data_IF_783728083292
#
_entry.id   IF_783728083292
#
_cell.length_a   1.000
_cell.length_b   1.000
_cell.length_c   1.000
_cell.angle_alpha   90.00
_cell.angle_beta   90.00
_cell.angle_gamma   90.00
#
_symmetry.space_group_name_H-M   'P 1'
#
loop_
_entity.id
_entity.type
_entity.pdbx_description
1 polymer ?
#
# COMPACT_ATOMS: atom_id res chain seq x y z
N UNK A 1 -17.35 -3.42 -13.61
CA UNK A 1 -16.04 -3.11 -14.39
C UNK A 1 -16.47 -1.64 -14.80
N UNK A 2 -15.80 -0.52 -15.65
CA UNK A 2 -15.90 0.23 -16.34
C UNK A 2 -14.80 0.61 -17.17
N UNK A 3 -14.97 1.70 -18.01
CA UNK A 3 -13.35 2.28 -18.52
C UNK A 3 -12.15 2.20 -18.11
N UNK A 4 -12.31 2.55 -16.89
CA UNK A 4 -11.10 2.90 -15.64
C UNK A 4 -10.51 1.73 -15.34
N UNK A 5 -11.72 1.19 -14.84
CA UNK A 5 -11.33 -0.06 -13.93
C UNK A 5 -11.55 -1.71 -14.80
N UNK A 6 -11.23 -1.80 -15.68
CA UNK A 6 -11.43 -2.80 -16.90
C UNK A 6 -11.28 -4.47 -16.58
N UNK A 7 -10.90 -4.79 -15.61
CA UNK A 7 -10.93 -6.05 -14.92
C UNK A 7 -11.19 -6.41 -13.17
N UNK A 8 -11.52 -6.89 -12.64
CA UNK A 8 -11.71 -7.01 -11.71
C UNK A 8 -11.95 -8.94 -11.22
N UNK A 9 -10.93 -9.53 -10.64
CA UNK A 9 -10.88 -10.82 -10.63
C UNK A 9 -10.79 -11.07 -8.78
N UNK A 10 -10.70 -11.85 -8.09
CA UNK A 10 -10.36 -12.00 -6.55
C UNK A 10 -10.53 -13.33 -6.43
N UNK A 11 -9.95 -13.65 -5.43
CA UNK A 11 -9.15 -15.47 -5.64
C UNK A 11 -9.32 -15.24 -3.74
N UNK A 12 -10.34 -16.12 -3.36
CA UNK A 12 -10.73 -16.37 -2.31
C UNK A 12 -11.79 -18.04 -2.28
N UNK A 13 -11.94 -18.45 -1.44
CA UNK A 13 -13.06 -20.17 -1.37
C UNK A 13 -14.04 -19.47 -0.84
N UNK A 14 -14.97 -18.53 -0.60
CA UNK A 14 -15.87 -18.54 0.19
C UNK A 14 -16.21 -16.85 -0.09
N UNK A 15 -17.69 -17.33 -1.23
CA UNK A 15 -18.57 -16.11 -1.42
C UNK A 15 -18.23 -14.37 -1.01
N UNK A 16 -16.75 -14.14 -1.57
CA UNK A 16 -16.42 -13.13 -1.52
C UNK A 16 -16.84 -12.15 -3.21
N UNK A 17 -16.14 -10.71 -2.99
CA UNK A 17 -16.26 -9.70 -4.30
C UNK A 17 -15.02 -9.23 -4.45
N UNK A 18 -14.22 -8.82 -5.58
CA UNK A 18 -13.03 -8.07 -5.80
C UNK A 18 -13.41 -6.83 -5.28
N UNK A 19 -14.41 -6.40 -4.51
CA UNK A 19 -14.82 -4.90 -3.68
C UNK A 19 -13.30 -5.16 -2.36
N UNK A 20 -12.81 -3.97 -2.36
CA UNK A 20 -11.92 -4.39 -1.37
C UNK A 20 -12.62 -3.17 -0.07
N UNK A 21 -12.37 -4.24 1.31
CA UNK A 21 -13.24 -3.72 2.31
C UNK A 21 -12.12 -3.45 3.41
N UNK A 22 -10.95 -2.98 2.98
CA UNK A 22 -9.82 -2.66 3.63
C UNK A 22 -9.50 -1.43 3.52
N UNK A 23 -9.25 -1.35 2.36
CA UNK A 23 -8.91 0.10 1.81
C UNK A 23 -7.51 -0.11 1.12
N UNK A 24 -6.40 -0.47 2.02
CA UNK A 24 -5.49 -1.04 1.32
C UNK A 24 -4.78 -1.33 -0.87
N UNK A 25 -5.93 -1.69 -0.98
CA UNK A 25 -5.68 -2.22 -2.34
C UNK A 25 -6.29 -0.54 -3.34
N UNK A 26 -7.47 -0.17 -2.83
CA UNK A 26 -8.09 1.24 -3.38
C UNK A 26 -6.99 2.52 -3.61
N UNK A 27 -6.16 2.09 -1.78
CA UNK A 27 -4.64 3.67 -1.97
C UNK A 27 -3.84 3.18 -2.89
N UNK A 28 -3.14 1.75 -3.21
CA UNK A 28 -2.64 1.62 -4.00
C UNK A 28 -2.88 2.05 -5.46
N UNK A 29 -4.09 0.99 -5.77
CA UNK A 29 -4.16 1.54 -6.95
C UNK A 29 -4.93 2.98 -7.74
N UNK A 30 -5.05 3.56 -6.35
CA UNK A 30 -4.83 5.18 -6.94
C UNK A 30 -4.02 6.25 -6.86
N UNK A 31 -2.93 5.84 -5.80
CA UNK A 31 -1.64 6.34 -5.97
C UNK A 31 -0.98 6.02 -7.53
N UNK A 32 -1.13 4.38 -7.85
CA UNK A 32 -0.60 4.49 -9.52
C UNK A 32 -1.61 5.42 -10.86
N UNK A 33 -2.34 5.13 -10.32
CA UNK A 33 -3.33 5.17 -11.55
C UNK A 33 -4.45 6.05 -11.08
N UNK A 34 -4.87 6.66 -10.26
CA UNK A 34 -6.37 7.30 -9.58
C UNK A 34 -6.50 8.30 -11.23
N UNK A 35 -7.63 8.63 -11.37
CA UNK A 35 -7.65 9.77 -11.83
C UNK A 35 -8.03 11.23 -11.12
N UNK A 36 -7.66 12.41 -11.65
CA UNK A 36 -7.33 13.76 -10.93
C UNK A 36 -8.97 13.39 -10.02
N UNK A 37 -8.94 13.83 -8.86
CA UNK A 37 -10.21 14.34 -7.82
C UNK A 37 -9.76 16.00 -6.95
N UNK A 38 -10.27 16.81 -7.45
CA UNK A 38 -10.35 18.03 -7.11
C UNK A 38 -11.51 18.14 -5.46
N UNK A 39 -10.60 18.89 -4.71
CA UNK A 39 -10.75 19.35 -3.64
C UNK A 39 -10.82 17.95 -2.15
N UNK A 40 -9.58 16.77 -2.86
CA UNK A 40 -9.32 15.75 -2.14
C UNK A 40 -8.49 16.51 -1.13
N UNK A 41 -9.02 15.94 0.36
CA UNK A 41 -8.89 15.60 1.74
C UNK A 41 -8.73 14.80 2.43
N UNK A 42 -7.94 14.73 3.48
CA UNK A 42 -8.11 13.79 4.49
C UNK A 42 -9.14 14.96 5.89
N UNK A 43 -10.23 13.94 5.85
CA UNK A 43 -11.02 14.82 7.12
C UNK A 43 -11.07 16.17 7.25
N UNK A 44 -10.77 17.29 7.91
CA UNK A 44 -11.55 18.16 7.95
C UNK A 44 -10.06 19.42 6.96
N UNK A 45 -10.01 18.79 6.00
CA UNK A 45 -9.33 19.88 5.06
C UNK A 45 -7.83 19.23 4.99
N UNK A 46 -6.87 18.18 5.53
CA UNK A 46 -5.76 18.03 5.74
C UNK A 46 -5.36 17.14 4.03
N UNK A 47 -3.93 17.49 3.85
CA UNK A 47 -3.30 17.54 2.42
C UNK A 47 -4.46 18.07 1.56
N UNK A 48 -5.09 18.98 1.94
CA UNK A 48 -6.17 19.45 0.41
C UNK A 48 -5.76 20.03 -0.49
N UNK A 49 -5.93 19.23 -1.98
CA UNK A 49 -5.23 20.03 -3.19
C UNK A 49 -6.49 18.63 -4.41
N UNK A 50 -5.66 18.48 -4.83
CA UNK A 50 -5.93 17.33 -6.29
C UNK A 50 -5.27 16.06 -6.10
N UNK A 51 -5.82 15.53 -5.80
CA UNK A 51 -4.85 14.13 -5.69
C UNK A 51 -5.56 13.29 -7.02
N UNK A 52 -4.06 12.31 -7.48
CA UNK A 52 -4.08 11.74 -8.50
C UNK A 52 -3.00 10.76 -8.72
N UNK A 53 -3.25 10.01 -9.32
CA UNK A 53 -1.93 8.57 -9.64
C UNK A 53 -0.81 9.34 -10.43
N UNK A 54 0.14 8.26 -10.41
CA UNK A 54 1.38 8.48 -11.50
C UNK A 54 0.67 8.13 -13.01
N UNK A 55 0.00 7.28 -13.57
CA UNK A 55 -0.38 7.91 -14.71
C UNK A 55 -1.80 7.67 -14.78
N UNK A 56 -3.01 8.91 -14.78
CA UNK A 56 -3.85 9.08 -14.76
C UNK A 56 -4.65 8.42 -15.88
N UNK A 57 -4.32 7.78 -17.25
CA UNK A 57 -4.49 7.47 -18.51
C UNK A 57 -4.59 5.84 -18.29
N UNK A 58 -3.64 5.36 -17.76
CA UNK A 58 -3.39 4.04 -17.46
C UNK A 58 -4.88 3.24 -17.07
N UNK A 59 -5.35 2.03 -17.40
CA UNK A 59 -6.30 1.03 -16.95
C UNK A 59 -5.96 0.15 -15.74
N UNK A 60 -7.03 -0.16 -15.11
CA UNK A 60 -6.73 -0.63 -13.71
C UNK A 60 -7.76 -2.71 -14.14
N UNK A 61 -6.72 -3.35 -14.08
CA UNK A 61 -7.35 -4.58 -13.73
C UNK A 61 -6.99 -5.22 -12.05
N UNK A 62 -7.78 -5.58 -11.19
CA UNK A 62 -8.08 -5.75 -9.81
C UNK A 62 -7.38 -7.21 -9.75
N UNK A 63 -6.95 -7.51 -8.99
CA UNK A 63 -6.87 -8.79 -8.64
C UNK A 63 -6.76 -9.11 -6.87
N UNK A 64 -8.17 -9.27 -6.46
CA UNK A 64 -7.98 -9.44 -5.02
C UNK A 64 -7.28 -10.42 -4.77
N UNK A 65 -6.28 -10.94 -3.95
CA UNK A 65 -5.53 -12.32 -3.50
C UNK A 65 -5.36 -12.13 -1.71
N UNK A 66 -5.98 -11.01 -0.85
CA UNK A 66 -5.94 -10.82 0.38
C UNK A 66 -7.21 -10.69 1.06
N UNK A 67 -7.45 -11.10 2.12
CA UNK A 67 -8.38 -11.50 2.95
C UNK A 67 -8.38 -11.26 4.40
N UNK A 68 -8.92 -10.38 4.81
CA UNK A 68 -8.59 -10.33 6.38
C UNK A 68 -7.01 -9.72 7.23
N UNK A 69 -6.12 -9.46 6.08
CA UNK A 69 -4.60 -9.11 5.69
C UNK A 69 -3.83 -10.74 5.95
N UNK A 70 -4.37 -11.67 5.23
CA UNK A 70 -3.69 -12.73 5.41
C UNK A 70 -3.87 -12.47 3.54
N UNK A 71 -2.77 -13.45 2.55
CA UNK A 71 -2.29 -13.48 1.23
C UNK A 71 -2.17 -14.84 1.14
N UNK A 72 -2.57 -15.62 0.92
CA UNK A 72 -2.34 -17.08 0.43
C UNK A 72 -1.14 -17.11 -0.85
N UNK A 73 0.02 -17.91 -0.41
CA UNK A 73 0.98 -17.73 -1.71
C UNK A 73 -0.27 -18.57 -2.83
N UNK A 74 -0.10 -19.54 -3.10
CA UNK A 74 -1.24 -20.38 -3.88
C UNK A 74 -2.73 -18.81 -4.79
N UNK A 75 -2.89 -18.68 -3.82
CA UNK A 75 -3.77 -17.25 -4.41
C UNK A 75 -3.24 -15.88 -5.21
N UNK A 76 -1.73 -16.03 -4.77
CA UNK A 76 -1.47 -14.89 -5.02
C UNK A 76 -0.69 -15.43 -6.56
N UNK A 77 0.05 -16.55 -6.68
CA UNK A 77 0.35 -16.93 -7.76
C UNK A 77 -0.45 -17.37 -9.10
N UNK A 78 -1.98 -18.26 -8.78
CA UNK A 78 -3.09 -17.78 -9.59
C UNK A 78 -3.56 -16.49 -10.07
N UNK A 79 -3.52 -15.73 -9.10
CA UNK A 79 -3.48 -14.26 -9.97
C UNK A 79 -2.23 -13.65 -11.41
N UNK A 80 -0.99 -13.85 -10.26
CA UNK A 80 -0.22 -13.39 -11.20
C UNK A 80 -0.22 -14.39 -12.92
N UNK A 81 -0.88 -16.14 -12.64
CA UNK A 81 -1.02 -16.25 -13.67
C UNK A 81 -2.21 -15.55 -14.90
N UNK A 82 -3.27 -15.23 -13.63
CA UNK A 82 -4.46 -14.66 -14.88
C UNK A 82 -4.17 -13.62 -15.45
N UNK A 83 -2.93 -12.73 -14.14
CA UNK A 83 -2.72 -11.47 -14.86
C UNK A 83 -1.65 -11.15 -16.16
N UNK A 84 -0.78 -12.25 -16.24
CA UNK A 84 -0.35 -12.81 -17.33
C UNK A 84 -0.74 -13.26 -18.82
N UNK A 85 -2.15 -14.01 -18.56
CA UNK A 85 -3.22 -14.46 -19.68
C UNK A 85 -3.64 -13.36 -20.01
N UNK A 86 -3.97 -12.06 -18.99
CA UNK A 86 -5.13 -11.34 -19.46
C UNK A 86 -3.88 -10.11 -20.17
N UNK A 87 -2.94 -10.30 -19.42
CA UNK A 87 -2.16 -9.00 -21.06
C UNK A 87 -1.97 -7.93 -20.27
N UNK A 88 -1.34 -7.69 -18.62
CA UNK A 88 -1.20 -6.49 -17.89
C UNK A 88 0.30 -6.23 -18.68
N UNK A 89 0.24 -4.60 -18.63
CA UNK A 89 1.99 -4.26 -18.89
C UNK A 89 2.80 -4.05 -17.71
N UNK A 90 2.38 -3.81 -16.33
CA UNK A 90 2.99 -3.78 -15.10
C UNK A 90 2.20 -4.43 -13.85
N UNK A 91 2.50 -4.55 -13.51
CA UNK A 91 2.07 -5.38 -11.66
C UNK A 91 2.62 -4.59 -10.68
N UNK A 92 1.46 -3.94 -10.21
CA UNK A 92 2.14 -3.30 -8.39
C UNK A 92 2.12 -4.23 -7.69
N UNK A 93 2.84 -4.27 -6.91
CA UNK A 93 2.38 -5.43 -5.41
C UNK A 93 3.15 -4.94 -4.22
N UNK A 94 2.26 -4.48 -3.31
CA UNK A 94 2.53 -3.59 -2.45
C UNK A 94 2.01 -4.72 -1.47
N UNK A 95 2.71 -5.88 -1.42
CA UNK A 95 2.78 -7.17 -0.39
C UNK A 95 4.51 -7.34 0.08
N UNK A 96 4.51 -8.00 0.78
CA UNK A 96 5.95 -8.61 1.87
C UNK A 96 5.65 -9.64 1.49
N UNK A 97 6.92 -10.51 1.39
CA UNK A 97 7.40 -11.99 1.38
C UNK A 97 8.15 -12.21 2.94
N UNK A 98 7.88 -13.40 3.55
CA UNK A 98 8.31 -13.74 4.22
C UNK A 98 9.76 -14.56 3.74
N UNK A 99 9.90 -14.71 2.49
CA UNK A 99 11.16 -15.94 2.24
C UNK A 99 11.72 -15.06 1.49
N UNK A 100 12.52 -13.86 1.92
CA UNK A 100 13.24 -13.65 1.13
C UNK A 100 15.01 -14.04 1.08
N UNK A 101 15.61 -14.01 -0.24
CA UNK A 101 16.39 -14.98 -0.47
C UNK A 101 16.68 -16.64 -0.76
N UNK A 102 15.24 -17.10 -0.78
CA UNK A 102 15.00 -17.90 -1.58
C UNK A 102 13.81 -17.75 -2.57
N UNK A 103 14.21 -17.45 -3.79
CA UNK A 103 13.39 -17.35 -4.47
C UNK A 103 12.60 -18.66 -5.24
N UNK A 104 12.69 -19.95 -5.05
CA UNK A 104 12.26 -20.94 -5.44
C UNK A 104 11.21 -21.25 -4.37
N UNK A 105 10.75 -20.85 -2.83
CA UNK A 105 9.77 -20.88 -2.27
C UNK A 105 9.40 -19.56 -2.39
N UNK A 106 9.85 -18.29 -2.84
CA UNK A 106 8.44 -17.22 -2.28
C UNK A 106 7.73 -17.40 -3.88
N UNK A 107 6.55 -17.28 -3.70
CA UNK A 107 5.19 -16.89 -4.70
C UNK A 107 5.67 -15.99 -4.84
N UNK A 108 5.98 -15.01 -4.55
CA UNK A 108 6.26 -13.17 -5.38
C UNK A 108 7.44 -13.67 -5.98
N UNK A 109 8.54 -13.74 -5.86
CA UNK A 109 9.32 -13.82 -6.78
C UNK A 109 9.06 -15.11 -7.82
N UNK A 110 8.88 -15.94 -7.48
CA UNK A 110 8.03 -17.22 -8.98
C UNK A 110 6.88 -16.28 -9.59
N UNK A 111 6.16 -15.66 -9.13
CA UNK A 111 5.01 -15.21 -10.29
C UNK A 111 5.39 -13.78 -10.68
N UNK A 112 6.34 -13.11 -10.10
CA UNK A 112 7.34 -12.04 -11.03
C UNK A 112 8.24 -12.77 -11.85
N UNK A 113 8.67 -13.39 -11.82
CA UNK A 113 10.14 -14.54 -12.69
C UNK A 113 9.02 -14.52 -14.03
N UNK A 114 7.90 -15.53 -14.12
CA UNK A 114 6.90 -15.46 -15.05
C UNK A 114 6.60 -14.91 -15.98
N UNK A 115 6.03 -13.49 -14.88
CA UNK A 115 5.81 -12.33 -15.56
C UNK A 115 6.58 -11.02 -16.32
N UNK A 116 7.86 -11.22 -16.14
CA UNK A 116 9.32 -10.71 -16.40
C UNK A 116 9.80 -11.44 -17.76
N UNK A 117 9.74 -12.74 -17.72
CA UNK A 117 9.49 -13.48 -19.24
C UNK A 117 8.74 -13.23 -20.38
N UNK A 118 6.95 -12.90 -19.75
CA UNK A 118 6.30 -12.19 -20.62
C UNK A 118 6.67 -10.76 -20.98
N UNK A 119 7.20 -9.92 -20.33
CA UNK A 119 8.06 -8.85 -20.72
C UNK A 119 6.79 -7.81 -19.80
N UNK A 120 5.96 -8.01 -18.79
CA UNK A 120 5.39 -7.81 -17.75
C UNK A 120 6.37 -7.01 -16.56
N UNK A 121 6.61 -5.51 -16.31
CA UNK A 121 7.17 -5.29 -15.39
C UNK A 121 6.31 -5.13 -14.12
N UNK A 122 6.81 -5.55 -12.96
CA UNK A 122 6.85 -6.10 -11.62
C UNK A 122 7.63 -5.21 -10.56
N UNK A 123 6.76 -4.48 -10.20
CA UNK A 123 7.10 -3.73 -9.10
C UNK A 123 6.55 -4.21 -7.25
N UNK A 124 7.49 -4.04 -6.46
CA UNK A 124 7.19 -4.80 -5.41
C UNK A 124 7.72 -3.93 -4.54
N UNK A 125 6.83 -3.75 -2.97
CA UNK A 125 7.59 -2.80 -1.82
C UNK A 125 8.65 -3.82 -1.19
N UNK A 126 9.46 -2.64 -0.87
CA UNK A 126 10.75 -3.43 0.43
C UNK A 126 10.40 -3.69 1.82
N UNK A 127 9.09 -3.90 2.33
CA UNK A 127 8.64 -4.19 3.59
C UNK A 127 8.85 -3.12 4.50
N UNK A 128 8.18 -2.84 5.41
CA UNK A 128 8.31 -2.50 6.54
C UNK A 128 9.16 -2.67 7.97
N UNK A 129 9.74 -4.07 7.43
CA UNK A 129 10.37 -4.10 8.91
C UNK A 129 11.70 -3.65 9.00
N UNK A 130 12.49 -2.96 8.73
CA UNK A 130 13.60 -1.70 8.93
C UNK A 130 13.35 -1.57 10.50
N UNK A 131 14.60 -1.05 10.66
CA UNK A 131 15.66 -0.64 10.27
C UNK A 131 17.10 -1.35 10.09
N UNK A 132 17.09 -2.24 10.82
CA UNK A 132 17.56 -3.32 10.66
C UNK A 132 18.37 -3.91 9.54
N UNK A 133 19.84 -3.81 9.10
CA UNK A 133 20.18 -4.73 8.04
C UNK A 133 19.74 -5.92 7.84
N UNK A 134 19.23 -6.29 6.44
CA UNK A 134 18.93 -7.50 5.83
C UNK A 134 17.40 -7.58 6.59
N UNK A 135 16.50 -6.64 6.54
CA UNK A 135 14.97 -6.59 6.36
C UNK A 135 14.68 -6.59 5.22
N UNK A 136 14.89 -6.56 3.94
CA UNK A 136 13.70 -6.19 2.35
C UNK A 136 13.32 -7.42 2.31
N UNK A 137 12.22 -7.03 2.15
CA UNK A 137 11.17 -7.99 1.58
C UNK A 137 11.02 -7.72 -0.15
N UNK A 138 11.05 -8.80 -1.36
CA UNK A 138 11.29 -8.97 -2.79
C UNK A 138 12.41 -8.68 -3.13
N UNK A 139 13.82 -9.36 -2.65
CA UNK A 139 14.76 -9.20 -3.14
C UNK A 139 15.41 -9.91 -4.42
N UNK A 140 14.64 -10.65 -5.34
CA UNK A 140 14.48 -11.07 -6.41
C UNK A 140 15.25 -9.77 -7.32
N UNK A 141 16.05 -10.55 -8.00
CA UNK A 141 16.34 -9.71 -9.12
C UNK A 141 15.77 -8.91 -10.22
N UNK A 142 14.92 -9.56 -10.82
CA UNK A 142 14.09 -9.24 -11.60
C UNK A 142 12.85 -8.49 -11.71
N UNK A 143 12.81 -8.02 -9.81
CA UNK A 143 11.28 -7.19 -8.93
C UNK A 143 12.21 -5.85 -8.60
N UNK A 144 11.10 -4.57 -9.54
CA UNK A 144 11.86 -3.36 -9.12
C UNK A 144 11.47 -3.04 -7.63
N UNK A 145 12.15 -3.42 -6.39
CA UNK A 145 11.54 -3.18 -5.15
C UNK A 145 12.02 -1.62 -5.16
N UNK A 146 10.86 -1.02 -4.17
CA UNK A 146 10.74 -0.02 -3.60
C UNK A 146 10.93 0.22 -2.31
N UNK A 147 11.97 1.30 -1.35
CA UNK A 147 11.71 1.63 -0.60
C UNK A 147 11.01 2.79 -0.26
N UNK A 148 10.62 3.57 0.98
CA UNK A 148 9.70 4.19 1.28
C UNK A 148 10.60 5.41 1.88
N UNK A 149 10.37 6.33 1.79
CA UNK A 149 10.82 7.96 1.83
C UNK A 149 10.06 8.44 2.67
N UNK A 150 10.48 9.81 3.21
CA UNK A 150 9.02 11.01 3.95
C UNK A 150 9.51 12.32 2.05
N UNK A 151 8.58 12.62 2.42
CA UNK A 151 8.07 14.15 1.53
C UNK A 151 8.33 15.46 2.75
N UNK A 152 8.50 16.21 1.73
CA UNK A 152 8.87 17.89 2.14
C UNK A 152 7.78 18.47 2.90
N UNK A 153 6.59 18.09 2.69
CA UNK A 153 5.11 18.24 3.70
C UNK A 153 5.46 16.97 4.71
N UNK A 154 5.03 17.56 6.42
CA UNK A 154 5.11 17.35 7.52
C UNK A 154 3.63 17.69 7.71
N UNK A 155 2.69 16.67 8.71
CA UNK A 155 1.53 17.13 9.41
C UNK A 155 2.33 17.55 10.97
N UNK A 156 2.00 18.85 11.32
CA UNK A 156 2.07 19.09 12.85
C UNK A 156 0.79 19.21 13.26
N UNK A 157 1.10 19.33 14.34
CA UNK A 157 0.21 19.52 15.50
C UNK A 157 0.85 20.40 16.36
N UNK A 158 -0.39 21.21 17.25
CA UNK A 158 -0.11 22.17 18.42
C UNK A 158 -1.02 21.50 19.82
N UNK A 159 -0.06 20.81 20.40
CA UNK A 159 -0.35 20.89 21.91
C UNK A 159 -0.53 22.09 22.93
N UNK A 160 -1.20 22.70 23.53
CA UNK A 160 -1.34 23.52 24.27
C UNK A 160 -1.16 23.28 25.73
N UNK A 161 -0.35 23.01 26.62
CA UNK A 161 -0.37 22.98 27.87
C UNK A 161 -0.57 23.72 28.85
N UNK A 162 -0.63 23.15 30.30
CA UNK A 162 -1.34 24.38 31.03
C UNK A 162 -0.19 25.66 31.75
N UNK A 163 -0.65 26.91 31.54
CA UNK A 163 0.16 27.73 31.52
C UNK A 163 0.83 28.40 30.38
N UNK A 164 0.19 28.14 29.22
CA UNK A 164 -0.25 28.45 27.55
C UNK A 164 1.19 28.61 27.02
N UNK A 165 2.02 27.56 27.30
CA UNK A 165 3.05 26.83 26.91
C UNK A 165 2.71 26.01 25.07
N UNK A 166 3.17 26.22 24.25
CA UNK A 166 2.63 25.34 22.73
C UNK A 166 3.64 24.00 22.49
N UNK A 167 4.08 23.13 22.70
CA UNK A 167 4.45 22.10 21.58
C UNK A 167 4.05 21.47 20.66
N UNK A 168 4.90 21.90 19.75
CA UNK A 168 4.59 21.18 18.51
C UNK A 168 4.87 19.44 18.29
N UNK A 169 3.95 18.50 17.83
CA UNK A 169 3.98 17.31 17.47
C UNK A 169 3.64 17.04 16.19
N UNK A 170 4.39 15.85 15.77
CA UNK A 170 4.33 15.69 14.75
C UNK A 170 2.98 14.04 14.92
N UNK A 171 2.15 14.30 15.27
CA UNK A 171 0.91 13.61 15.25
C UNK A 171 -0.72 14.11 14.50
N UNK A 172 -0.92 13.11 13.59
CA UNK A 172 -2.11 13.78 13.24
C UNK A 172 -3.39 13.04 14.31
N UNK A 173 -4.30 14.55 14.77
CA UNK A 173 -5.68 13.53 15.24
C UNK A 173 -6.71 14.06 14.38
N UNK A 174 -8.11 13.35 14.30
CA UNK A 174 -9.24 13.48 13.55
C UNK A 174 -10.54 14.01 14.71
N UNK A 175 -10.38 14.96 15.34
CA UNK A 175 -11.93 15.28 16.41
C UNK A 175 -11.57 16.70 16.74
N UNK A 176 -12.80 16.97 16.77
CA UNK A 176 -13.29 18.48 17.33
C UNK A 176 -13.28 18.68 18.72
N UNK A 177 -12.59 17.58 19.72
CA UNK A 177 -13.10 16.76 20.69
C UNK A 177 -11.85 17.47 21.58
N UNK A 178 -11.54 18.30 22.61
CA UNK A 178 -10.35 18.48 23.14
C UNK A 178 -10.20 17.02 23.64
N UNK A 179 -8.84 16.82 23.25
CA UNK A 179 -8.15 15.75 24.48
C UNK A 179 -6.97 16.15 25.42
N UNK A 180 -7.55 15.49 26.57
CA UNK A 180 -6.70 15.40 28.00
C UNK A 180 -5.81 14.46 27.31
N UNK A 181 -4.35 14.77 27.25
CA UNK A 181 -3.29 14.08 27.37
C UNK A 181 -2.62 13.96 28.84
N UNK A 182 -3.09 12.86 29.24
CA UNK A 182 -2.86 12.24 30.69
C UNK A 182 -1.35 12.05 30.28
N UNK A 183 -0.38 12.42 31.26
CA UNK A 183 0.92 12.28 31.75
C UNK A 183 1.24 11.22 32.68
N UNK A 184 1.41 9.83 32.30
CA UNK A 184 1.50 8.98 33.45
C UNK A 184 2.89 8.93 33.79
N UNK A 185 3.43 9.81 34.64
CA UNK A 185 4.79 9.53 35.47
C UNK A 185 4.77 8.27 35.99
N UNK A 186 5.72 6.90 35.60
CA UNK A 186 6.05 5.82 36.45
C UNK A 186 7.37 6.61 36.83
N UNK A 187 7.48 6.43 38.43
CA UNK A 187 8.79 6.74 39.19
C UNK A 187 9.49 5.59 38.66
N UNK A 188 10.71 5.61 37.38
CA UNK A 188 11.50 4.46 37.91
C UNK A 188 11.95 4.86 39.04
N UNK A 189 12.04 3.83 39.95
CA UNK A 189 13.25 3.60 41.15
C UNK A 189 13.88 2.29 40.75
#
# INVERSE_FOLDING_TARGET
>A
CNRKIIGARYYTNISDTPRDLDGHGTHVASTAAGVAVRKASYYDGLAAGTARGGSESARIAVYKVCQHGDCPDWLLLGAFDDAIADGVHVISLSLGSDNSGDFLRDPQALGAFHAVEHGITVVCAGGNSGPRPSTISNDAPWIITVGASTVDRAFESNILLGGGQVVKVYFFFSSSKKIYVIYFFNKCN
#
